data_IF_111694546059
#
_entry.id   IF_111694546059
#
_cell.length_a   1.000
_cell.length_b   1.000
_cell.length_c   1.000
_cell.angle_alpha   90.00
_cell.angle_beta   90.00
_cell.angle_gamma   90.00
#
_symmetry.space_group_name_H-M   'P 1'
#
loop_
_entity.id
_entity.type
_entity.pdbx_description
1 polymer ?
#
# COMPACT_ATOMS: atom_id res chain seq x y z
N UNK A 1 -6.40 -29.33 4.48
CA UNK A 1 -7.10 -28.09 4.69
C UNK A 1 -6.07 -27.52 5.08
N UNK A 2 -5.19 -26.42 5.04
CA UNK A 2 -3.79 -25.99 6.65
C UNK A 2 -4.93 -24.92 7.28
N UNK A 3 -4.40 -25.29 8.72
CA UNK A 3 -5.29 -25.17 9.89
C UNK A 3 -4.60 -23.74 10.28
N UNK A 4 -4.84 -22.56 10.84
CA UNK A 4 -4.32 -21.31 11.94
C UNK A 4 -4.20 -21.59 12.75
N UNK A 5 -3.09 -20.83 13.61
CA UNK A 5 -2.59 -21.28 14.76
C UNK A 5 -1.98 -19.66 15.46
N UNK A 6 -2.55 -19.04 16.14
CA UNK A 6 -2.74 -17.90 16.68
C UNK A 6 -1.12 -17.73 17.50
N UNK A 7 -0.63 -16.38 17.21
CA UNK A 7 0.96 -16.00 17.55
C UNK A 7 1.08 -14.91 18.48
N UNK A 8 1.52 -15.12 18.92
CA UNK A 8 1.56 -13.96 20.33
C UNK A 8 3.21 -12.89 19.59
N UNK A 9 3.57 -12.88 18.83
CA UNK A 9 4.44 -11.97 17.99
C UNK A 9 4.09 -11.52 16.93
N UNK A 10 2.95 -11.50 16.79
CA UNK A 10 1.77 -10.08 15.97
C UNK A 10 2.08 -8.87 16.05
N UNK A 11 2.77 -8.28 14.21
CA UNK A 11 3.01 -6.67 14.55
C UNK A 11 0.95 -6.12 14.93
N UNK A 12 0.02 -6.81 14.73
CA UNK A 12 -1.08 -6.79 15.19
C UNK A 12 -1.77 -6.36 16.10
N UNK A 13 -0.98 -6.50 16.93
CA UNK A 13 -0.52 -6.26 18.57
C UNK A 13 -0.55 -4.85 19.01
N UNK A 14 0.12 -3.78 17.50
CA UNK A 14 0.49 -2.50 18.01
C UNK A 14 0.09 -1.57 16.61
N UNK A 15 -0.03 -2.27 15.76
CA UNK A 15 -0.67 -1.22 14.56
C UNK A 15 -1.63 -2.15 13.98
N UNK A 16 -2.55 -1.31 13.26
CA UNK A 16 -3.49 -1.50 12.26
C UNK A 16 -2.34 -2.23 11.03
N UNK A 17 -2.76 -3.23 10.18
CA UNK A 17 -1.75 -3.71 9.07
C UNK A 17 -2.77 -3.70 7.95
N UNK A 18 -2.23 -3.59 6.99
CA UNK A 18 -3.06 -3.79 5.42
C UNK A 18 -1.93 -4.81 4.78
N UNK A 19 -2.41 -5.76 4.50
CA UNK A 19 -1.82 -6.81 3.48
C UNK A 19 -2.13 -6.29 1.73
N UNK A 20 -1.45 -6.18 1.20
CA UNK A 20 -1.71 -5.78 -0.17
C UNK A 20 -1.04 -7.08 -1.53
N UNK A 21 -1.61 -7.41 -1.98
CA UNK A 21 -1.14 -8.38 -2.47
C UNK A 21 -1.19 -7.27 -4.25
N UNK A 22 -0.10 -7.15 -4.76
CA UNK A 22 0.35 -6.54 -5.96
C UNK A 22 1.71 -7.00 -6.10
N UNK A 23 1.92 -6.79 -8.08
CA UNK A 23 0.82 -6.11 -8.41
C UNK A 23 -0.39 -7.21 -9.25
N UNK A 24 -0.96 -6.36 -10.13
CA UNK A 24 -2.22 -7.11 -10.96
C UNK A 24 -1.55 -8.69 -11.08
N UNK A 25 -1.98 -9.76 -10.68
CA UNK A 25 -1.33 -11.48 -11.13
C UNK A 25 -0.94 -11.59 -9.61
N UNK A 26 -0.46 -11.16 -8.65
CA UNK A 26 -0.15 -11.74 -7.44
C UNK A 26 -0.82 -11.67 -6.45
N UNK A 27 -0.80 -12.98 -5.97
CA UNK A 27 -2.18 -13.91 -5.06
C UNK A 27 -4.08 -13.37 -5.72
N UNK A 28 -4.55 -12.33 -4.83
CA UNK A 28 -6.22 -12.31 -5.54
C UNK A 28 -6.52 -11.05 -5.93
N UNK A 29 -5.02 -10.75 -6.37
CA UNK A 29 -5.04 -9.11 -7.36
C UNK A 29 -5.38 -9.77 -9.04
N UNK A 30 -6.29 -9.37 -9.51
CA UNK A 30 -6.69 -9.68 -10.69
C UNK A 30 -7.07 -8.43 -11.65
N UNK A 31 -6.93 -8.65 -13.15
CA UNK A 31 -7.32 -7.59 -13.87
C UNK A 31 -8.64 -8.52 -14.61
N UNK A 32 -9.62 -8.00 -15.35
CA UNK A 32 -10.78 -8.48 -16.30
C UNK A 32 -10.22 -8.06 -17.66
N UNK A 33 -9.65 -7.11 -17.76
CA UNK A 33 -9.19 -6.61 -19.39
C UNK A 33 -7.50 -7.32 -19.36
N UNK A 34 -7.06 -6.90 -20.42
CA UNK A 34 -5.55 -7.65 -21.24
C UNK A 34 -5.14 -5.89 -19.95
N UNK A 35 -3.83 -6.88 -19.55
CA UNK A 35 -2.64 -5.43 -19.23
C UNK A 35 -1.67 -5.08 -20.21
N UNK A 36 -1.42 -3.74 -20.24
CA UNK A 36 -0.22 -3.26 -21.03
C UNK A 36 1.15 -3.85 -20.09
N UNK A 37 2.06 -3.10 -21.37
CA UNK A 37 3.17 -3.31 -20.26
C UNK A 37 3.08 -2.72 -19.30
N UNK A 38 3.87 -3.39 -18.05
CA UNK A 38 3.42 -2.96 -16.78
C UNK A 38 5.33 -2.95 -16.43
N UNK A 39 5.46 -1.89 -15.46
CA UNK A 39 6.33 -1.49 -15.00
C UNK A 39 6.57 -1.27 -12.82
N UNK A 40 7.74 -1.05 -12.82
CA UNK A 40 7.49 -1.04 -11.18
C UNK A 40 7.09 0.70 -11.03
N UNK A 41 7.10 1.94 -12.05
CA UNK A 41 6.46 2.92 -11.78
C UNK A 41 4.96 3.07 -12.11
N UNK A 42 4.67 2.29 -12.72
CA UNK A 42 3.40 2.21 -13.25
C UNK A 42 2.28 1.46 -11.80
N UNK A 43 3.43 0.40 -10.88
CA UNK A 43 2.76 -0.06 -9.87
C UNK A 43 2.98 1.10 -8.69
N UNK A 44 3.47 1.56 -8.71
CA UNK A 44 3.88 2.46 -7.45
C UNK A 44 2.74 3.29 -8.03
N UNK A 45 2.15 4.03 -8.86
CA UNK A 45 0.80 4.38 -9.18
C UNK A 45 -0.08 4.09 -8.82
N UNK A 46 -0.43 2.96 -8.95
CA UNK A 46 -1.62 2.23 -8.57
C UNK A 46 -1.65 1.16 -7.14
N UNK A 47 -0.50 0.97 -6.38
CA UNK A 47 -0.67 1.43 -5.38
C UNK A 47 -1.02 2.35 -4.53
N UNK A 48 -0.25 3.99 -5.18
CA UNK A 48 -0.55 4.95 -4.12
C UNK A 48 -2.18 5.26 -4.46
N UNK A 49 -2.69 4.55 -5.66
CA UNK A 49 -4.27 4.81 -5.91
C UNK A 49 -5.07 4.13 -5.12
N UNK A 50 -4.87 3.02 -4.82
CA UNK A 50 -5.09 2.13 -3.98
C UNK A 50 -5.65 2.56 -2.30
N UNK A 51 -4.17 3.43 -1.96
CA UNK A 51 -4.03 3.74 -0.40
C UNK A 51 -4.98 4.96 -0.52
N UNK A 52 -5.19 5.94 -1.62
CA UNK A 52 -6.05 7.12 -1.57
C UNK A 52 -7.73 6.64 -1.42
N UNK A 53 -8.01 5.22 -2.56
CA UNK A 53 -9.72 4.89 -2.22
C UNK A 53 -9.85 4.19 -1.13
N UNK A 54 -8.87 3.68 -0.44
CA UNK A 54 -8.95 2.90 0.93
C UNK A 54 -9.11 3.91 1.89
N UNK A 55 -8.37 4.98 2.17
CA UNK A 55 -8.53 5.99 2.93
C UNK A 55 -9.98 6.96 2.78
N UNK A 56 -10.32 6.68 1.13
CA UNK A 56 -11.52 7.81 0.94
C UNK A 56 -12.79 7.26 1.60
N UNK A 57 -12.79 5.64 1.65
CA UNK A 57 -13.79 4.31 2.09
C UNK A 57 -13.50 4.38 3.65
N UNK A 58 -12.82 4.80 4.23
CA UNK A 58 -12.07 4.53 5.77
C UNK A 58 -11.11 5.74 6.30
N UNK A 59 -12.59 6.81 6.47
CA UNK A 59 -11.50 8.32 6.82
C UNK A 59 -11.57 8.25 8.14
N UNK A 60 -12.03 7.46 9.14
CA UNK A 60 -11.32 7.06 10.83
C UNK A 60 -10.11 7.00 10.68
N UNK A 61 -9.25 6.31 9.59
CA UNK A 61 -7.79 6.02 9.84
C UNK A 61 -6.98 7.47 8.92
N UNK A 62 -7.77 9.02 8.93
CA UNK A 62 -6.89 9.64 8.40
C UNK A 62 -6.06 10.33 9.29
N UNK A 63 -6.07 10.26 10.46
CA UNK A 63 -5.45 11.03 11.62
C UNK A 63 -4.22 9.75 12.08
N UNK A 64 -4.09 8.69 11.62
CA UNK A 64 -3.16 7.53 11.66
C UNK A 64 -2.27 7.83 11.29
N UNK A 65 -1.12 7.85 11.98
CA UNK A 65 0.81 7.31 11.35
C UNK A 65 0.83 6.85 10.36
N UNK A 66 1.18 6.92 9.39
CA UNK A 66 1.22 5.83 7.81
C UNK A 66 2.37 5.60 7.83
N UNK A 67 3.28 4.17 7.92
CA UNK A 67 4.46 3.59 7.47
C UNK A 67 3.70 2.47 6.31
N UNK A 68 4.58 2.40 5.49
CA UNK A 68 5.03 1.81 4.43
C UNK A 68 6.48 0.75 4.70
N UNK A 69 6.04 -0.59 4.55
CA UNK A 69 7.00 -1.46 4.56
C UNK A 69 6.71 -3.10 3.61
N UNK A 70 7.72 -3.34 3.78
CA UNK A 70 8.26 -4.43 2.97
C UNK A 70 9.48 -4.95 3.05
N UNK A 71 9.52 -6.62 2.43
CA UNK A 71 10.74 -6.90 2.29
C UNK A 71 11.21 -7.76 0.91
N UNK A 72 12.37 -7.94 0.58
CA UNK A 72 12.98 -8.69 -0.34
C UNK A 72 12.60 -7.13 -1.92
N UNK A 73 11.97 -7.54 -2.60
CA UNK A 73 12.28 -6.76 -4.02
C UNK A 73 11.33 -5.75 -3.43
N UNK A 74 10.03 -5.38 -2.55
CA UNK A 74 9.83 -3.72 -1.90
C UNK A 74 10.49 -3.25 -1.89
N UNK A 75 11.90 -3.58 -1.51
CA UNK A 75 12.86 -2.84 -1.15
C UNK A 75 13.13 -1.38 -2.57
N UNK A 76 12.58 -1.88 -4.21
CA UNK A 76 12.62 -1.50 -4.94
C UNK A 76 11.15 -0.57 -5.26
N UNK A 77 10.08 -0.75 -4.13
CA UNK A 77 8.86 -0.25 -4.84
C UNK A 77 8.61 0.57 -3.44
N UNK A 78 8.76 0.40 -2.17
CA UNK A 78 8.85 1.21 -0.94
C UNK A 78 8.78 2.54 -1.09
N UNK A 79 10.99 2.86 -0.96
CA UNK A 79 10.99 4.07 -1.51
C UNK A 79 10.48 5.04 -2.51
N UNK A 80 10.28 4.65 -3.72
CA UNK A 80 9.71 5.81 -4.70
C UNK A 80 7.95 5.87 -4.59
N UNK A 81 7.45 4.72 -3.81
CA UNK A 81 6.05 4.86 -3.12
C UNK A 81 5.79 5.90 -1.99
N UNK A 82 6.74 5.94 -1.12
CA UNK A 82 6.94 7.27 -0.15
C UNK A 82 7.10 8.17 -0.73
N UNK A 83 7.88 8.43 -1.42
CA UNK A 83 8.34 9.88 -2.22
C UNK A 83 6.88 10.23 -3.30
N UNK A 84 6.09 9.21 -4.00
CA UNK A 84 5.06 9.43 -4.56
C UNK A 84 3.78 10.14 -3.71
N UNK A 85 3.59 9.65 -2.53
CA UNK A 85 2.81 9.49 -1.38
C UNK A 85 3.00 11.45 -1.04
N UNK A 86 4.68 11.52 -0.65
CA UNK A 86 4.99 12.79 0.10
C UNK A 86 4.27 13.83 -0.65
N UNK A 87 4.78 13.96 -2.25
CA UNK A 87 4.31 14.90 -3.30
C UNK A 87 2.72 14.82 -3.29
N UNK A 88 2.12 14.05 -3.37
CA UNK A 88 0.64 14.06 -3.91
C UNK A 88 0.11 14.77 -2.26
N UNK A 89 0.83 14.35 -1.08
CA UNK A 89 0.86 15.83 0.23
C UNK A 89 0.51 17.12 0.13
N UNK A 90 2.01 17.26 -0.52
CA UNK A 90 2.50 18.63 -0.61
C UNK A 90 1.76 19.47 -1.97
N UNK A 91 0.43 18.79 -2.66
CA UNK A 91 0.04 19.62 -3.62
C UNK A 91 -0.88 19.51 -3.16
N UNK A 92 -1.67 18.59 -2.18
CA UNK A 92 -3.50 18.57 -1.62
C UNK A 92 -2.91 19.60 -0.54
N UNK A 93 -2.23 19.97 0.32
CA UNK A 93 -2.38 20.98 1.43
C UNK A 93 -0.82 21.42 1.42
N UNK A 94 -0.61 22.77 1.57
CA UNK A 94 1.19 23.27 1.84
C UNK A 94 0.92 22.53 3.11
N UNK A 95 2.53 21.93 3.33
CA UNK A 95 2.86 21.62 4.44
C UNK A 95 2.79 22.56 5.92
N UNK A 96 2.13 22.50 6.75
CA UNK A 96 2.13 22.80 8.14
C UNK A 96 3.31 22.75 8.91
N UNK A 97 4.31 24.41 8.27
CA UNK A 97 5.62 24.68 8.92
C UNK A 97 5.48 24.55 10.81
#
# INVERSE_FOLDING_TARGET
VPTLVSTTYSWTKMANIIFLDQPVGAGFSYSKTPLGKTSDTIEIKRIHEFIQKWLSKHPQFYSNPFYVIGDSYAGMIVPPLVQEISKGNYICCKPLI
#
